data_IF_117958812550
#
_entry.id   IF_117958812550
#
_cell.length_a   1.000
_cell.length_b   1.000
_cell.length_c   1.000
_cell.angle_alpha   90.00
_cell.angle_beta   90.00
_cell.angle_gamma   90.00
#
_symmetry.space_group_name_H-M   'P 1'
#
loop_
_entity.id
_entity.type
_entity.pdbx_description
1 polymer ?
#
# COMPACT_ATOMS: atom_id res chain seq x y z
N UNK A 1 14.32 -14.13 -18.15
CA UNK A 1 13.71 -13.36 -17.39
C UNK A 1 13.54 -12.84 -18.27
N UNK A 2 11.83 -12.78 -17.94
CA UNK A 2 10.35 -12.25 -18.45
C UNK A 2 10.64 -10.51 -18.43
N UNK A 3 10.83 -9.88 -19.77
CA UNK A 3 10.73 -8.63 -19.35
C UNK A 3 9.32 -8.19 -18.63
N UNK A 4 9.16 -7.50 -17.86
CA UNK A 4 7.87 -6.84 -17.15
C UNK A 4 7.53 -5.42 -17.31
N UNK A 5 6.58 -5.14 -18.65
CA UNK A 5 6.27 -3.87 -19.14
C UNK A 5 5.80 -3.14 -18.15
N UNK A 6 6.04 -1.94 -17.65
CA UNK A 6 5.05 -1.12 -16.32
C UNK A 6 5.83 -0.04 -16.27
N UNK A 7 5.40 0.93 -15.75
CA UNK A 7 6.21 2.07 -15.18
C UNK A 7 6.53 2.02 -13.54
N UNK A 8 7.84 2.64 -13.22
CA UNK A 8 8.26 2.73 -11.87
C UNK A 8 7.20 3.23 -11.06
N UNK A 9 7.13 2.88 -9.78
CA UNK A 9 5.91 2.91 -8.47
C UNK A 9 6.05 4.77 -8.64
N UNK A 10 6.67 5.80 -8.44
CA UNK A 10 7.06 6.69 -8.36
C UNK A 10 6.29 7.42 -9.89
N UNK A 11 6.80 7.08 -10.65
CA UNK A 11 6.28 8.13 -12.08
C UNK A 11 4.94 7.22 -11.92
N UNK A 12 4.45 6.27 -11.59
CA UNK A 12 2.91 6.02 -11.50
C UNK A 12 2.29 6.81 -10.81
N UNK A 13 2.52 6.93 -9.55
CA UNK A 13 1.85 7.52 -8.22
C UNK A 13 2.07 9.47 -8.64
N UNK A 14 2.93 9.93 -9.35
CA UNK A 14 2.77 11.26 -10.09
C UNK A 14 1.91 11.57 -11.15
N UNK A 15 1.31 10.33 -11.91
CA UNK A 15 0.79 10.38 -12.85
C UNK A 15 -1.08 9.92 -12.07
N UNK A 16 -1.02 9.03 -11.48
CA UNK A 16 -2.24 8.92 -10.62
C UNK A 16 -2.86 9.51 -9.41
N UNK A 17 -1.82 9.63 -8.95
CA UNK A 17 -2.35 10.39 -7.71
C UNK A 17 -1.75 9.22 -6.42
N UNK A 18 -1.62 9.48 -5.57
CA UNK A 18 -0.85 9.49 -4.40
C UNK A 18 -1.89 8.50 -3.33
N UNK A 19 -3.11 8.62 -3.68
CA UNK A 19 -4.29 7.50 -3.38
C UNK A 19 -3.87 6.11 -3.83
N UNK A 20 -3.26 6.14 -5.45
CA UNK A 20 -3.13 4.51 -5.40
C UNK A 20 -1.99 3.84 -4.83
N UNK A 21 -1.62 4.22 -3.72
CA UNK A 21 -0.45 3.81 -2.66
C UNK A 21 -1.35 2.37 -1.49
N UNK A 22 -2.72 2.78 -1.59
CA UNK A 22 -3.14 1.51 -0.69
C UNK A 22 -3.35 0.74 -2.08
N UNK A 23 -4.07 0.63 -2.85
CA UNK A 23 -3.92 -0.16 -3.84
C UNK A 23 -2.98 -1.20 -3.99
N UNK A 24 -1.93 -0.56 -4.35
CA UNK A 24 -0.58 -1.01 -4.47
C UNK A 24 -0.13 -1.79 -3.53
N UNK A 25 -0.14 -1.08 -2.68
CA UNK A 25 0.67 -1.36 -1.09
C UNK A 25 -0.12 -2.88 -0.89
N UNK A 26 -1.57 -3.36 -0.81
CA UNK A 26 -2.03 -4.27 -0.50
C UNK A 26 -1.40 -4.95 -1.64
N UNK A 27 -1.55 -4.87 -2.37
CA UNK A 27 -0.90 -6.48 -4.06
C UNK A 27 0.58 -6.62 -3.04
N UNK A 28 1.56 -5.41 -3.05
CA UNK A 28 2.70 -5.88 -2.29
C UNK A 28 2.70 -6.50 -1.36
N UNK A 29 2.07 -6.33 -0.53
CA UNK A 29 1.48 -6.70 0.94
C UNK A 29 1.01 -8.46 0.56
N UNK A 30 0.03 -8.82 -0.13
CA UNK A 30 -0.37 -10.19 -0.49
C UNK A 30 0.99 -11.10 -1.46
N UNK A 31 1.58 -10.29 -2.12
CA UNK A 31 2.99 -10.87 -2.61
C UNK A 31 3.61 -11.35 -1.60
N UNK A 32 4.11 -10.59 -0.86
CA UNK A 32 5.05 -10.89 0.38
C UNK A 32 4.25 -11.84 1.29
N UNK A 33 3.15 -11.68 1.84
CA UNK A 33 2.07 -13.08 2.29
C UNK A 33 2.64 -14.07 1.51
N UNK A 34 2.60 -14.72 0.53
CA UNK A 34 2.70 -15.71 -0.05
C UNK A 34 3.95 -15.88 -0.51
N UNK A 35 4.75 -15.20 -0.72
CA UNK A 35 6.13 -15.95 -0.44
C UNK A 35 6.64 -15.90 0.77
N UNK A 36 6.15 -14.94 2.00
CA UNK A 36 7.00 -15.78 3.41
C UNK A 36 6.28 -17.24 3.68
N UNK A 37 4.69 -17.10 3.40
CA UNK A 37 4.00 -18.66 3.43
C UNK A 37 4.76 -20.34 2.72
N UNK A 38 5.85 -19.51 2.07
CA UNK A 38 6.49 -20.61 1.04
C UNK A 38 7.88 -20.64 1.83
N UNK A 39 8.34 -20.01 3.20
CA UNK A 39 9.55 -19.58 3.80
C UNK A 39 10.39 -19.09 3.28
N UNK A 40 10.29 -18.38 2.21
CA UNK A 40 11.12 -17.18 1.92
C UNK A 40 10.61 -15.78 2.04
N UNK A 41 12.19 -14.85 2.58
CA UNK A 41 11.77 -13.32 2.38
C UNK A 41 12.72 -12.54 1.33
N UNK A 42 12.29 -11.59 0.98
CA UNK A 42 12.33 -10.68 0.11
C UNK A 42 13.05 -10.17 0.26
N UNK A 43 13.38 -9.30 1.08
CA UNK A 43 14.91 -9.08 1.53
C UNK A 43 15.49 -7.78 1.17
N UNK A 44 15.33 -7.42 -0.23
CA UNK A 44 15.59 -6.12 -0.57
C UNK A 44 14.68 -5.35 -0.96
N UNK A 45 13.67 -5.33 -0.73
CA UNK A 45 12.78 -4.55 -0.71
C UNK A 45 12.44 -3.10 -0.70
N UNK A 46 12.15 -2.21 -1.69
CA UNK A 46 12.64 -0.97 -2.01
C UNK A 46 11.79 -0.01 -2.86
N UNK A 47 11.73 1.21 -3.55
CA UNK A 47 10.55 1.71 -4.71
C UNK A 47 11.39 0.91 -5.55
N UNK A 48 12.50 0.63 -5.88
CA UNK A 48 13.40 0.77 -7.51
C UNK A 48 13.01 -0.55 -8.18
N UNK A 49 12.44 -1.69 -6.59
CA UNK A 49 12.41 -2.90 -7.69
C UNK A 49 10.85 -3.07 -7.34
N UNK A 50 9.92 -2.24 -7.84
CA UNK A 50 8.64 -1.80 -8.02
C UNK A 50 8.04 -1.58 -9.45
N UNK A 51 7.03 -1.90 -10.15
CA UNK A 51 6.74 -1.56 -11.22
C UNK A 51 5.49 -1.99 -11.29
N UNK A 52 4.51 -0.81 -11.59
CA UNK A 52 3.51 -1.02 -11.81
C UNK A 52 3.24 -1.10 -13.01
N UNK A 53 2.28 -2.06 -13.71
CA UNK A 53 1.79 -2.77 -15.23
C UNK A 53 0.27 -2.20 -15.09
N UNK A 54 -0.30 -2.33 -16.73
CA UNK A 54 -1.91 -1.83 -16.81
C UNK A 54 -2.50 -2.10 -15.93
N UNK A 55 -3.58 -1.35 -16.15
CA UNK A 55 -4.70 -1.44 -14.96
C UNK A 55 -4.22 -1.13 -13.29
N UNK A 56 -2.92 -0.84 -12.95
CA UNK A 56 -2.59 -0.46 -11.42
C UNK A 56 -1.97 -1.77 -11.31
N UNK A 57 -1.88 -2.65 -11.52
CA UNK A 57 -1.14 -4.27 -11.18
C UNK A 57 0.29 -3.96 -10.74
N UNK A 58 0.85 -4.03 -9.64
CA UNK A 58 2.26 -3.94 -8.98
C UNK A 58 2.77 -5.08 -9.23
N UNK A 59 3.79 -5.24 -9.63
CA UNK A 59 4.73 -6.69 -9.70
C UNK A 59 5.95 -6.33 -9.16
N UNK A 60 6.57 -7.02 -8.13
CA UNK A 60 8.05 -7.03 -7.65
C UNK A 60 9.25 -7.71 -8.47
N UNK A 61 10.05 -6.93 -8.55
CA UNK A 61 11.35 -7.24 -9.84
C UNK A 61 12.48 -7.28 -8.81
N UNK A 62 13.45 -8.18 -9.16
CA UNK A 62 14.76 -7.91 -8.67
C UNK A 62 14.65 -8.99 -7.27
N UNK A 63 14.61 -10.61 -7.83
CA UNK A 63 14.78 -11.56 -6.57
C UNK A 63 15.80 -11.35 -6.29
N UNK A 64 17.31 -11.02 -6.63
CA UNK A 64 18.56 -11.62 -5.74
C UNK A 64 18.60 -11.31 -4.53
N UNK A 65 17.91 -10.72 -3.73
CA UNK A 65 18.02 -10.68 -2.20
C UNK A 65 16.83 -12.02 -1.71
N UNK A 66 16.54 -12.15 -2.40
CA UNK A 66 15.52 -13.50 -1.55
C UNK A 66 15.97 -14.30 -1.07
N UNK A 67 15.65 -14.83 0.31
CA UNK A 67 16.56 -15.29 1.37
C UNK A 67 15.61 -16.41 2.11
N UNK A 68 15.81 -17.45 2.05
CA UNK A 68 15.54 -18.47 3.45
C UNK A 68 15.30 -18.15 4.20
N UNK A 69 13.87 -17.99 4.99
CA UNK A 69 13.66 -17.61 6.11
C UNK A 69 14.84 -17.87 7.07
N UNK A 70 14.66 -17.51 8.67
CA UNK A 70 15.71 -17.64 9.55
C UNK A 70 17.03 -17.75 9.06
N UNK A 71 17.74 -17.21 7.78
CA UNK A 71 18.78 -16.71 7.25
C UNK A 71 19.39 -15.65 7.37
N UNK A 72 20.87 -14.91 7.47
CA UNK A 72 20.89 -13.66 7.53
C UNK A 72 20.52 -13.38 6.06
N UNK A 73 20.12 -11.68 5.78
CA UNK A 73 19.69 -11.41 4.99
C UNK A 73 20.99 -10.96 3.71
N UNK A 74 20.72 -11.29 2.21
CA UNK A 74 22.06 -11.46 1.36
C UNK A 74 21.91 -10.09 0.52
N UNK A 75 20.95 -9.31 0.52
CA UNK A 75 21.31 -7.83 0.15
C UNK A 75 20.45 -6.99 0.74
N UNK A 76 20.90 -6.11 0.60
CA UNK A 76 19.63 -4.76 1.44
C UNK A 76 20.23 -3.55 0.42
N UNK A 77 19.26 -2.53 0.77
CA UNK A 77 19.38 -0.78 0.42
C UNK A 77 19.47 -0.28 1.76
N UNK A 78 20.31 0.12 2.46
CA UNK A 78 20.17 1.00 3.86
C UNK A 78 19.38 1.82 4.22
N UNK A 79 19.01 2.77 3.37
CA UNK A 79 17.67 3.46 3.81
C UNK A 79 16.31 2.75 4.35
N UNK A 80 16.02 1.37 3.58
CA UNK A 80 15.48 0.35 3.71
C UNK A 80 15.30 -0.84 4.62
N UNK A 81 16.63 -0.83 5.23
CA UNK A 81 17.41 -1.72 5.70
C UNK A 81 17.30 -1.27 7.78
N UNK A 82 16.15 -2.63 8.09
CA UNK A 82 16.14 -2.18 9.33
C UNK A 82 17.74 -1.71 10.73
N UNK A 83 18.62 -2.66 10.02
CA UNK A 83 19.99 -2.57 10.62
C UNK A 83 20.15 -1.27 10.43
N UNK A 84 19.89 -0.46 9.58
CA UNK A 84 20.81 0.46 9.19
C UNK A 84 19.88 1.76 10.31
N UNK A 85 18.68 1.70 10.57
CA UNK A 85 17.83 2.23 11.52
C UNK A 85 18.00 1.85 13.11
N UNK A 86 18.84 0.89 13.31
CA UNK A 86 19.23 0.72 14.75
C UNK A 86 17.65 0.08 14.96
N UNK A 87 16.76 -0.25 14.54
CA UNK A 87 15.56 -1.49 14.61
C UNK A 87 15.20 -2.84 14.51
N UNK A 88 16.27 -3.34 14.47
CA UNK A 88 17.07 -4.90 14.48
C UNK A 88 17.39 -5.41 13.60
N UNK A 89 18.21 -6.88 13.64
CA UNK A 89 19.39 -7.70 13.22
C UNK A 89 18.21 -7.88 11.87
N UNK A 90 19.17 -8.02 10.91
CA UNK A 90 19.40 -8.01 9.64
C UNK A 90 19.05 -10.28 9.61
N UNK A 91 17.75 -10.49 10.32
CA UNK A 91 17.48 -11.96 10.18
C UNK A 91 16.36 -11.58 8.80
N UNK A 92 16.14 -12.88 8.13
CA UNK A 92 15.31 -12.66 7.18
C UNK A 92 14.23 -13.25 7.65
N UNK A 93 12.76 -12.80 8.41
CA UNK A 93 11.90 -12.75 8.87
C UNK A 93 10.84 -11.40 8.12
N UNK A 94 9.48 -12.17 8.64
CA UNK A 94 8.60 -11.29 7.88
C UNK A 94 8.33 -10.27 8.25
N UNK A 95 9.18 -9.98 9.18
CA UNK A 95 9.35 -7.82 10.17
C UNK A 95 10.18 -7.51 9.38
N UNK A 96 11.16 -8.36 8.87
CA UNK A 96 12.06 -7.46 8.26
C UNK A 96 11.56 -6.78 6.98
N UNK A 97 11.02 -7.41 5.92
CA UNK A 97 10.09 -7.02 4.49
C UNK A 97 8.77 -6.03 5.08
N UNK A 98 8.43 -6.51 6.11
CA UNK A 98 7.15 -5.44 6.62
C UNK A 98 8.00 -4.15 7.04
N UNK A 99 9.16 -3.96 7.91
CA UNK A 99 10.02 -2.68 7.79
C UNK A 99 10.23 -2.15 6.71
N UNK A 100 10.77 -2.72 5.82
CA UNK A 100 11.29 -2.14 4.52
C UNK A 100 10.21 -1.88 3.66
N UNK A 101 8.78 -3.03 3.84
CA UNK A 101 7.78 -2.07 3.32
C UNK A 101 7.60 -0.72 3.65
N UNK A 102 7.16 -0.56 5.30
CA UNK A 102 6.77 1.22 5.86
C UNK A 102 7.58 1.84 5.45
N UNK A 103 9.13 1.64 5.21
CA UNK A 103 9.97 3.01 4.81
C UNK A 103 9.52 3.20 3.40
N UNK A 104 9.07 1.87 2.70
CA UNK A 104 9.39 2.42 1.13
C UNK A 104 7.74 2.79 0.82
N UNK A 105 6.65 2.93 1.71
CA UNK A 105 5.34 3.82 1.65
C UNK A 105 5.47 5.29 2.21
N UNK A 106 6.16 5.19 3.02
CA UNK A 106 7.01 6.90 3.77
C UNK A 106 7.36 7.64 2.72
N UNK A 107 8.52 6.80 2.29
CA UNK A 107 9.28 7.64 1.14
C UNK A 107 8.68 7.68 -0.30
N UNK A 108 7.65 7.07 -0.85
CA UNK A 108 6.63 7.26 -1.50
C UNK A 108 5.59 8.32 -1.33
N UNK A 109 5.18 8.29 -0.28
CA UNK A 109 4.23 9.29 0.09
C UNK A 109 4.65 10.91 0.95
N UNK A 110 5.80 10.81 1.53
CA UNK A 110 6.70 12.11 1.89
C UNK A 110 7.79 12.54 1.36
N UNK A 111 8.18 11.84 0.01
CA UNK A 111 9.66 12.19 -0.99
C UNK A 111 10.70 11.34 -0.48
N UNK A 112 12.05 11.02 -1.52
CA UNK A 112 13.00 10.93 -0.41
C UNK A 112 13.85 11.72 0.05
N UNK A 113 13.97 12.98 -0.34
CA UNK A 113 14.32 13.83 0.38
C UNK A 113 13.77 14.15 1.78
N UNK A 114 12.65 13.81 2.47
CA UNK A 114 12.05 14.04 3.41
C UNK A 114 13.04 13.49 5.01
N UNK A 115 13.70 12.66 4.36
CA UNK A 115 14.73 11.90 5.74
C UNK A 115 16.03 12.70 5.49
N UNK A 116 16.21 13.64 4.98
CA UNK A 116 17.65 14.49 4.60
C UNK A 116 18.45 13.48 3.62
N UNK A 117 19.70 13.94 3.62
CA UNK A 117 20.80 12.90 2.87
C UNK A 117 21.19 11.83 3.79
N UNK A 118 21.05 10.67 3.48
CA UNK A 118 21.46 9.44 4.40
C UNK A 118 23.23 9.59 4.63
N UNK A 119 23.58 9.59 3.56
CA UNK A 119 25.16 9.83 3.32
C UNK A 119 25.96 11.01 4.30
N UNK A 120 25.09 11.86 5.05
CA UNK A 120 25.92 12.78 6.09
C UNK A 120 24.81 12.46 7.44
N UNK A 121 24.18 10.81 7.36
CA UNK A 121 23.49 10.68 8.58
C UNK A 121 24.50 9.82 9.41
N UNK A 122 25.03 10.20 10.58
CA UNK A 122 25.84 9.70 11.63
C UNK A 122 24.27 8.35 12.06
N UNK A 123 25.85 7.69 12.15
CA UNK A 123 25.06 5.68 12.68
C UNK A 123 24.38 6.43 14.10
N UNK A 124 24.98 6.75 15.11
CA UNK A 124 24.08 6.78 16.22
C UNK A 124 23.22 7.63 16.34
N UNK A 125 22.89 8.66 15.26
CA UNK A 125 21.44 9.54 15.27
C UNK A 125 20.36 8.61 14.43
N UNK A 126 20.73 7.07 13.93
CA UNK A 126 19.40 6.94 13.10
C UNK A 126 18.52 5.74 14.06
N UNK A 127 17.27 6.46 14.19
CA UNK A 127 16.47 6.02 14.58
C UNK A 127 14.74 6.12 14.12
N UNK A 128 14.22 4.99 14.50
CA UNK A 128 12.70 4.71 13.86
C UNK A 128 12.26 5.79 14.32
N UNK A 129 12.49 6.97 15.64
CA UNK A 129 11.90 8.15 15.86
C UNK A 129 12.19 9.04 14.54
N UNK A 130 12.60 8.78 14.01
CA UNK A 130 13.05 10.36 12.46
C UNK A 130 12.06 9.94 11.59
N UNK A 131 11.58 8.09 11.18
CA UNK A 131 10.61 8.02 10.62
C UNK A 131 9.51 8.39 11.28
N UNK A 132 9.23 8.07 12.29
CA UNK A 132 7.58 8.53 13.47
C UNK A 132 7.31 10.26 12.50
N UNK A 133 8.30 10.67 13.20
CA UNK A 133 8.54 12.38 13.21
C UNK A 133 7.97 12.42 11.57
N UNK A 134 8.31 11.83 10.27
CA UNK A 134 8.16 12.02 9.10
C UNK A 134 6.48 11.52 8.66
N UNK A 135 6.11 10.81 9.57
CA UNK A 135 4.49 9.91 9.59
C UNK A 135 3.74 11.22 10.25
N UNK A 136 4.47 12.16 11.12
CA UNK A 136 3.59 12.82 12.32
C UNK A 136 3.11 14.53 11.24
N UNK A 137 4.00 14.57 10.91
CA UNK A 137 4.41 15.79 9.74
C UNK A 137 3.53 15.58 8.70
N UNK A 138 3.21 14.13 7.96
CA UNK A 138 2.42 14.25 7.08
C UNK A 138 1.62 14.20 7.00
N UNK A 139 -0.09 14.94 6.26
CA UNK A 139 -1.00 14.78 6.57
C UNK A 139 -1.61 13.49 5.96
N UNK A 140 -0.93 12.84 4.58
CA UNK A 140 -1.18 11.97 4.01
C UNK A 140 -0.95 10.73 4.03
N UNK A 141 0.12 10.45 5.30
CA UNK A 141 0.48 9.44 5.76
C UNK A 141 -0.09 9.26 7.25
N UNK A 142 -1.22 10.40 7.79
CA UNK A 142 -2.16 9.84 9.19
C UNK A 142 -2.93 8.44 9.00
N UNK A 143 -3.58 8.59 7.80
CA UNK A 143 -4.08 7.44 7.65
C UNK A 143 -3.79 6.08 7.58
N UNK A 144 -2.24 5.86 7.14
CA UNK A 144 -1.37 4.89 7.37
C UNK A 144 -1.16 4.50 8.48
N UNK A 145 -0.96 5.52 9.61
CA UNK A 145 0.28 5.91 10.54
C UNK A 145 -0.11 4.52 11.31
N UNK A 146 -1.56 4.01 12.06
CA UNK A 146 -1.31 2.60 12.72
C UNK A 146 -0.35 1.24 12.47
N UNK A 147 -0.62 1.25 10.50
CA UNK A 147 0.02 0.48 10.18
C UNK A 147 1.69 0.67 10.01
N UNK A 148 2.25 1.86 10.17
CA UNK A 148 3.36 2.26 9.85
C UNK A 148 3.89 1.98 10.81
N UNK A 149 3.51 2.27 12.07
CA UNK A 149 4.23 2.49 12.80
C UNK A 149 4.55 0.92 14.08
N UNK A 150 3.41 0.07 13.58
CA UNK A 150 3.32 -1.48 14.11
C UNK A 150 4.48 -2.18 13.09
N UNK A 151 4.60 -1.82 11.67
CA UNK A 151 5.94 -2.59 10.66
C UNK A 151 7.04 -1.93 11.36
N UNK A 152 7.23 -0.77 11.69
CA UNK A 152 8.33 -0.05 12.32
C UNK A 152 9.16 -0.80 13.40
N UNK A 153 8.06 -0.68 14.20
CA UNK A 153 8.27 -1.26 15.86
C UNK A 153 8.43 -3.01 15.60
N UNK A 154 7.99 -3.44 14.73
CA UNK A 154 8.21 -5.12 14.61
C UNK A 154 6.75 -5.96 15.04
N UNK A 155 6.06 -5.15 15.86
CA UNK A 155 4.61 -5.46 16.95
C UNK A 155 3.93 -6.27 15.71
N UNK A 156 3.67 -6.74 14.77
CA UNK A 156 3.34 -7.33 13.83
C UNK A 156 3.82 -9.13 13.99
N UNK A 157 2.59 -10.03 14.41
CA UNK A 157 2.81 -11.38 14.38
C UNK A 157 3.04 -12.20 13.17
N UNK A 158 3.03 -11.33 11.73
CA UNK A 158 3.43 -11.65 10.61
C UNK A 158 2.72 -11.38 9.50
N UNK A 159 3.09 -11.64 8.27
CA UNK A 159 2.33 -10.47 6.91
C UNK A 159 0.89 -10.65 6.97
N UNK A 160 0.17 -11.90 7.26
CA UNK A 160 -1.16 -11.86 7.35
C UNK A 160 -1.74 -10.99 8.25
N UNK A 161 -1.21 -10.63 9.06
CA UNK A 161 -1.74 -9.92 10.12
C UNK A 161 -1.87 -8.31 9.66
N UNK A 162 -0.80 -8.17 8.79
CA UNK A 162 -0.30 -7.04 8.45
C UNK A 162 -1.42 -6.81 7.20
N UNK A 163 -1.31 -7.75 6.45
CA UNK A 163 -2.60 -7.46 5.40
C UNK A 163 -3.77 -7.30 6.29
N UNK A 164 -4.25 -8.05 6.75
CA UNK A 164 -5.57 -7.55 7.53
C UNK A 164 -6.03 -6.07 7.92
N UNK A 165 -4.71 -5.10 8.64
CA UNK A 165 -4.60 -4.45 9.20
C UNK A 165 -4.91 -3.44 7.57
N UNK A 166 -3.73 -3.38 6.29
CA UNK A 166 -4.17 -2.78 5.62
C UNK A 166 -5.47 -2.87 5.12
N UNK A 167 -6.06 -3.69 4.90
CA UNK A 167 -7.67 -3.71 4.30
C UNK A 167 -8.25 -3.24 4.78
N UNK A 168 -8.35 -2.91 6.39
CA UNK A 168 -9.28 -2.31 6.98
C UNK A 168 -8.80 -0.64 7.20
N UNK A 169 -7.37 -0.34 6.98
CA UNK A 169 -7.50 0.95 6.83
C UNK A 169 -7.84 1.32 5.41
N UNK A 170 -7.89 0.49 4.14
CA UNK A 170 -8.47 1.09 2.90
C UNK A 170 -9.90 0.78 2.89
N UNK A 171 -10.51 0.01 3.88
CA UNK A 171 -11.84 -0.53 3.68
C UNK A 171 -13.04 0.45 4.54
N UNK A 172 -12.10 1.36 5.69
CA UNK A 172 -12.55 2.18 6.47
C UNK A 172 -13.82 3.09 5.67
N UNK A 173 -15.03 3.54 5.54
CA UNK A 173 -16.24 3.40 4.95
C UNK A 173 -15.60 5.29 4.17
N UNK A 174 -15.56 5.35 3.02
CA UNK A 174 -16.59 5.83 2.84
C UNK A 174 -17.36 6.81 3.71
N UNK A 175 -17.32 7.52 3.96
CA UNK A 175 -19.21 7.87 4.97
C UNK A 175 -19.84 8.12 3.89
N UNK A 176 -20.80 6.71 4.37
CA UNK A 176 -21.77 6.16 3.48
C UNK A 176 -22.76 7.64 3.22
N UNK A 177 -21.89 8.33 2.21
CA UNK A 177 -22.19 9.38 1.12
C UNK A 177 -24.30 8.63 0.89
N UNK A 178 -24.91 8.70 2.37
CA UNK A 178 -26.23 8.23 2.22
C UNK A 178 -26.76 8.86 0.78
N UNK A 179 -27.03 7.71 0.14
CA UNK A 179 -27.61 7.51 -1.48
C UNK A 179 -28.87 7.54 -0.75
N UNK A 180 -29.35 9.08 -0.29
CA UNK A 180 -30.40 9.37 -0.62
C UNK A 180 -31.14 9.49 -1.89
N UNK A 181 -31.36 8.62 -2.73
CA UNK A 181 -31.59 8.78 -3.81
C UNK A 181 -32.65 9.80 -3.65
N UNK A 182 -32.41 10.99 -4.40
CA UNK A 182 -32.84 12.47 -4.07
C UNK A 182 -34.60 11.74 -4.33
N UNK A 183 -35.45 11.96 -4.24
CA UNK A 183 -36.63 11.37 -3.34
C UNK A 183 -37.57 12.33 -4.88
N UNK A 184 -37.43 12.90 -5.34
CA UNK A 184 -37.78 13.33 -7.33
C UNK A 184 -37.15 12.12 -8.28
N UNK A 185 -36.37 10.76 -7.76
CA UNK A 185 -35.77 10.40 -8.53
C UNK A 185 -37.33 8.90 -8.20
N UNK A 186 -37.49 9.11 -7.17
CA UNK A 186 -38.55 8.00 -7.29
C UNK A 186 -39.92 8.42 -7.81
N UNK A 187 -40.08 9.83 -7.50
CA UNK A 187 -41.32 10.28 -7.94
C UNK A 187 -41.38 10.17 -9.76
N UNK A 188 -40.57 10.76 -10.43
CA UNK A 188 -40.14 10.18 -11.81
C UNK A 188 -40.32 9.22 -11.76
N UNK A 189 -40.05 7.97 -11.79
CA UNK A 189 -40.21 6.71 -12.01
C UNK A 189 -41.46 5.91 -11.57
N UNK A 190 -42.07 6.87 -10.95
CA UNK A 190 -43.62 6.24 -10.52
C UNK A 190 -44.74 7.28 -11.97
N UNK A 191 -44.03 7.74 -12.02
CA UNK A 191 -44.95 9.40 -12.89
C UNK A 191 -44.74 8.15 -14.47
N UNK A 192 -43.35 8.26 -14.77
CA UNK A 192 -43.00 7.13 -16.06
C UNK A 192 -43.72 6.00 -16.28
N UNK A 193 -44.41 5.50 -15.06
CA UNK A 193 -44.46 3.94 -14.75
C UNK A 193 -46.07 4.40 -15.15
N UNK A 194 -46.74 5.34 -14.40
CA UNK A 194 -47.94 5.30 -14.66
C UNK A 194 -48.83 6.70 -16.26
N UNK A 195 -47.58 6.94 -17.39
CA UNK A 195 -47.25 7.24 -18.35
C UNK A 195 -47.68 6.17 -19.47
N UNK A 196 -46.64 5.12 -19.09
CA UNK A 196 -46.78 4.33 -19.80
C UNK A 196 -48.13 3.09 -19.26
N UNK A 197 -48.73 2.93 -18.87
CA UNK A 197 -49.90 2.45 -18.39
C UNK A 197 -51.38 2.87 -18.56
N UNK A 198 -50.94 3.85 -19.10
CA UNK A 198 -52.07 4.95 -19.40
C UNK A 198 -51.87 4.95 -20.99
N UNK A 199 -50.52 5.12 -21.69
CA UNK A 199 -50.62 4.60 -23.02
C UNK A 199 -51.09 3.05 -23.18
N UNK A 200 -51.06 1.95 -22.74
CA UNK A 200 -50.65 0.62 -23.32
C UNK A 200 -52.71 0.86 -22.78
N UNK A 201 -53.42 1.15 -21.82
CA UNK A 201 -54.57 1.46 -21.64
C UNK A 201 -55.11 2.13 -22.78
N UNK A 202 -55.04 2.90 -23.04
CA UNK A 202 -55.29 3.52 -24.63
C UNK A 202 -55.33 2.75 -26.12
N UNK A 203 -54.04 1.66 -26.47
CA UNK A 203 -53.99 1.03 -26.90
C UNK A 203 -54.57 -0.09 -27.03
N UNK A 204 -55.24 -0.76 -25.60
CA UNK A 204 -55.68 -1.81 -25.92
C UNK A 204 -56.94 -1.98 -25.90
N UNK A 205 -58.05 -0.45 -25.66
CA UNK A 205 -59.03 0.23 -25.71
C UNK A 205 -59.31 -0.04 -27.34
N UNK A 206 -58.48 0.33 -28.55
CA UNK A 206 -58.90 0.68 -29.70
C UNK A 206 -58.61 -0.60 -30.50
#
# INVERSE_FOLDING_TARGET
MKYIEGKPLLSFLADMGIDWIYMIGLQILKRLRDLHANGWIFGDLKIENMVVCGYGQAELIDFGGVTPKGKAVKQFTEMYDRGYWNAGERLAEEGYDLFSFAVMVILAVAGKNSLGDPALMLPQNRSIDMLEEVIKANPCLKKLSPFLLRALRGTFSGTREAVLLWKQLYAKPRNAVSSSHPSWVKVCFFVSLLMLGTTLYYFHLR
#
